data_IF_067527900052
#
_entry.id   IF_067527900052
#
_cell.length_a   1.000
_cell.length_b   1.000
_cell.length_c   1.000
_cell.angle_alpha   90.00
_cell.angle_beta   90.00
_cell.angle_gamma   90.00
#
_symmetry.space_group_name_H-M   'P 1'
#
loop_
_entity.id
_entity.type
_entity.pdbx_description
1 polymer ?
#
# COMPACT_ATOMS: atom_id res chain seq x y z
N UNK A 1 30.79 17.90 -14.40
CA UNK A 1 30.93 16.58 -14.36
C UNK A 1 30.18 15.23 -15.33
N UNK A 2 31.39 15.55 -16.15
CA UNK A 2 31.03 14.52 -16.95
C UNK A 2 31.01 13.50 -17.44
N UNK A 3 29.60 12.85 -17.79
CA UNK A 3 29.09 11.33 -17.60
C UNK A 3 29.91 10.10 -17.44
N UNK A 4 30.41 10.41 -15.66
CA UNK A 4 31.18 8.99 -15.63
C UNK A 4 30.34 7.37 -16.35
N UNK A 5 29.44 7.71 -16.60
CA UNK A 5 28.79 5.97 -17.19
C UNK A 5 28.03 6.31 -19.01
N UNK A 6 28.82 7.16 -19.81
CA UNK A 6 28.81 7.49 -20.77
C UNK A 6 29.98 6.24 -21.59
N UNK A 7 30.43 5.45 -20.82
CA UNK A 7 31.74 4.63 -21.28
C UNK A 7 31.61 3.44 -20.86
N UNK A 8 30.81 3.00 -20.01
CA UNK A 8 30.34 1.54 -20.09
C UNK A 8 29.91 1.08 -20.66
N UNK A 9 30.42 -0.15 -21.15
CA UNK A 9 29.56 -1.02 -22.39
C UNK A 9 28.27 -1.43 -21.70
N UNK A 10 27.27 -1.21 -22.92
CA UNK A 10 25.99 -1.93 -22.68
C UNK A 10 25.97 -2.78 -21.92
N UNK A 11 26.43 -4.10 -22.61
CA UNK A 11 26.54 -5.37 -22.03
C UNK A 11 26.98 -5.39 -20.78
N UNK A 12 27.70 -4.76 -19.65
CA UNK A 12 28.27 -4.83 -18.56
C UNK A 12 27.29 -3.71 -17.59
N UNK A 13 26.58 -2.75 -18.43
CA UNK A 13 25.52 -2.18 -17.42
C UNK A 13 24.27 -3.38 -17.52
N UNK A 14 23.91 -4.12 -18.79
CA UNK A 14 22.90 -4.88 -18.56
C UNK A 14 22.97 -6.15 -18.12
N UNK A 15 24.40 -6.82 -17.77
CA UNK A 15 24.77 -7.70 -17.08
C UNK A 15 24.43 -7.68 -15.53
N UNK A 16 24.70 -6.18 -14.83
CA UNK A 16 24.73 -5.75 -13.60
C UNK A 16 23.01 -5.42 -13.42
N UNK A 17 22.33 -5.11 -14.13
CA UNK A 17 21.55 -5.27 -13.90
C UNK A 17 20.64 -6.83 -13.60
N UNK A 18 20.74 -7.41 -14.67
CA UNK A 18 20.13 -9.10 -14.47
C UNK A 18 20.78 -9.61 -13.05
N UNK A 19 22.11 -9.38 -13.19
CA UNK A 19 22.83 -9.97 -11.67
C UNK A 19 21.70 -9.75 -10.27
N UNK A 20 21.45 -8.03 -10.27
CA UNK A 20 21.00 -7.69 -9.36
C UNK A 20 19.57 -7.71 -9.37
N UNK A 21 18.84 -7.93 -10.35
CA UNK A 21 17.72 -8.65 -10.80
C UNK A 21 17.51 -9.85 -9.76
N UNK A 22 18.11 -10.74 -10.46
CA UNK A 22 18.29 -11.71 -9.78
C UNK A 22 18.62 -11.91 -8.36
N UNK A 23 19.72 -11.41 -8.02
CA UNK A 23 19.89 -11.15 -6.34
C UNK A 23 18.75 -11.28 -5.65
N UNK A 24 18.05 -10.15 -6.20
CA UNK A 24 16.83 -9.31 -5.33
C UNK A 24 15.45 -10.39 -5.39
N UNK A 25 15.24 -11.34 -6.69
CA UNK A 25 14.39 -12.40 -6.52
C UNK A 25 14.70 -13.85 -6.00
N UNK A 26 16.07 -13.56 -5.91
CA UNK A 26 16.54 -15.04 -4.96
C UNK A 26 15.99 -15.79 -4.21
N UNK A 27 15.67 -14.71 -2.75
CA UNK A 27 15.17 -15.35 -1.28
C UNK A 27 13.70 -15.15 -1.84
N UNK A 28 12.77 -14.82 -2.68
CA UNK A 28 11.55 -15.06 -3.12
C UNK A 28 11.28 -16.34 -3.32
N UNK A 29 12.81 -16.69 -4.67
CA UNK A 29 12.55 -17.92 -5.40
C UNK A 29 12.85 -18.97 -4.24
N UNK A 30 13.22 -18.73 -3.43
CA UNK A 30 13.76 -19.85 -2.38
C UNK A 30 12.55 -20.13 -1.26
N UNK A 31 12.34 -19.27 -1.12
CA UNK A 31 10.56 -18.97 0.02
C UNK A 31 9.24 -19.89 -0.79
N UNK A 32 9.38 -19.62 -2.15
CA UNK A 32 8.63 -19.89 -3.23
C UNK A 32 9.15 -21.60 -3.27
N UNK A 33 9.99 -21.74 -3.72
CA UNK A 33 10.53 -23.44 -3.50
C UNK A 33 10.52 -24.12 -2.48
N UNK A 34 10.22 -23.62 -1.30
CA UNK A 34 10.76 -24.43 -0.01
C UNK A 34 9.21 -24.43 0.40
N UNK A 35 7.80 -23.64 0.16
CA UNK A 35 6.24 -23.97 0.25
C UNK A 35 6.15 -25.12 -0.56
N UNK A 36 6.68 -26.26 -1.72
CA UNK A 36 6.84 -27.48 -2.09
C UNK A 36 7.33 -28.29 -1.34
N UNK A 37 7.88 -28.20 -0.62
CA UNK A 37 8.79 -29.31 -0.06
C UNK A 37 8.00 -30.06 0.66
N UNK A 38 7.92 -31.34 0.86
CA UNK A 38 7.26 -32.46 1.51
C UNK A 38 8.45 -32.83 2.40
N UNK A 39 8.43 -31.94 3.84
CA UNK A 39 8.75 -31.63 4.94
C UNK A 39 7.64 -31.60 6.15
N UNK A 40 8.27 -31.48 7.76
CA UNK A 40 7.72 -30.76 8.08
C UNK A 40 8.80 -29.08 8.83
N UNK A 41 9.80 -29.58 8.18
CA UNK A 41 10.49 -28.65 8.89
C UNK A 41 11.79 -27.88 7.36
N UNK A 42 11.59 -26.76 6.95
CA UNK A 42 13.00 -25.95 6.27
C UNK A 42 14.07 -26.37 5.77
N UNK A 43 14.47 -26.61 5.57
CA UNK A 43 16.15 -27.10 4.83
C UNK A 43 16.76 -27.87 3.81
N UNK A 44 17.42 -28.20 2.88
CA UNK A 44 18.20 -28.31 1.96
C UNK A 44 18.76 -30.15 2.08
N UNK A 45 18.96 -30.60 0.88
CA UNK A 45 18.20 -30.63 -0.23
C UNK A 45 16.61 -30.88 -0.14
N UNK A 46 16.23 -29.99 -1.10
CA UNK A 46 14.59 -30.52 -1.34
C UNK A 46 14.54 -31.61 -1.46
N UNK A 47 13.76 -32.56 -1.12
CA UNK A 47 13.15 -33.30 -1.09
C UNK A 47 12.25 -33.90 -2.14
N UNK A 48 10.97 -34.68 -1.65
CA UNK A 48 9.85 -34.72 -2.86
C UNK A 48 8.90 -33.22 -2.10
N UNK A 49 8.02 -33.43 -3.53
CA UNK A 49 7.58 -31.95 -3.98
C UNK A 49 5.91 -32.60 -3.47
N UNK A 50 5.54 -30.85 -2.73
CA UNK A 50 3.99 -31.31 -2.68
C UNK A 50 3.17 -29.90 -2.64
N UNK A 51 1.57 -30.57 -2.73
CA UNK A 51 1.05 -29.34 -2.74
C UNK A 51 -0.03 -29.23 -1.77
N UNK A 52 0.06 -30.58 -0.97
CA UNK A 52 -0.63 -30.55 0.22
C UNK A 52 -0.40 -29.39 1.50
N UNK A 53 -0.03 -28.43 1.41
CA UNK A 53 0.31 -27.39 2.19
C UNK A 53 -0.88 -25.76 1.66
N UNK A 54 -0.91 -26.55 0.42
CA UNK A 54 -1.61 -25.50 -0.09
C UNK A 54 -3.10 -25.64 0.18
N UNK A 55 -3.29 -26.83 0.07
CA UNK A 55 -4.39 -27.37 0.19
C UNK A 55 -5.21 -27.04 1.84
N UNK A 56 -3.88 -27.52 2.61
CA UNK A 56 -4.28 -27.10 4.33
C UNK A 56 -4.04 -25.47 4.42
N UNK A 57 -4.26 -25.35 3.99
CA UNK A 57 -3.59 -23.55 3.72
C UNK A 57 -5.10 -22.44 4.02
N UNK A 58 -5.44 -23.21 2.47
CA UNK A 58 -7.18 -22.72 1.68
C UNK A 58 -8.01 -23.51 2.90
N UNK A 59 -7.95 -24.43 3.44
CA UNK A 59 -9.14 -24.83 4.65
C UNK A 59 -8.64 -24.38 6.11
N UNK A 60 -7.91 -23.71 6.52
CA UNK A 60 -7.12 -23.21 7.66
C UNK A 60 -7.70 -21.81 7.95
N UNK A 61 -8.95 -21.87 8.68
CA UNK A 61 -9.92 -21.15 9.10
C UNK A 61 -9.35 -19.60 9.94
N UNK A 62 -8.35 -19.82 10.00
CA UNK A 62 -7.93 -18.50 10.85
C UNK A 62 -7.13 -17.54 9.71
N UNK A 63 -6.18 -18.40 9.09
CA UNK A 63 -5.88 -17.37 7.66
C UNK A 63 -6.86 -17.11 7.10
N UNK A 64 -7.76 -17.80 6.46
CA UNK A 64 -8.83 -16.76 5.66
C UNK A 64 -9.41 -15.69 6.46
N UNK A 65 -9.86 -15.92 7.82
CA UNK A 65 -10.50 -14.95 8.92
C UNK A 65 -9.42 -13.70 8.75
N UNK A 66 -7.95 -14.06 8.68
CA UNK A 66 -7.05 -13.07 8.84
C UNK A 66 -7.02 -12.13 7.36
N UNK A 67 -6.85 -12.88 6.36
CA UNK A 67 -7.55 -12.43 5.02
C UNK A 67 -8.41 -11.48 4.73
N UNK A 68 -9.57 -11.85 5.23
CA UNK A 68 -10.49 -11.41 5.15
C UNK A 68 -10.56 -9.72 6.01
N UNK A 69 -9.87 -9.58 7.26
CA UNK A 69 -9.53 -8.61 8.49
C UNK A 69 -9.12 -8.13 7.96
N UNK A 70 -7.79 -8.32 7.00
CA UNK A 70 -6.64 -7.80 6.53
C UNK A 70 -7.54 -7.02 5.11
N UNK A 71 -8.34 -7.60 4.37
CA UNK A 71 -8.66 -6.84 3.18
C UNK A 71 -9.82 -5.53 3.66
N UNK A 72 -10.42 -6.00 4.55
CA UNK A 72 -11.49 -4.46 4.96
C UNK A 72 -10.61 -3.74 5.89
N UNK A 73 -9.37 -4.38 6.45
CA UNK A 73 -8.84 -3.13 7.18
C UNK A 73 -7.97 -1.95 5.78
N UNK A 74 -8.00 -3.03 5.00
CA UNK A 74 -7.11 -1.82 3.74
C UNK A 74 -8.07 -1.26 3.09
N UNK A 75 -9.27 -1.86 3.04
CA UNK A 75 -10.57 -0.90 1.99
C UNK A 75 -10.89 0.27 2.98
N UNK A 76 -11.22 -0.25 4.19
CA UNK A 76 -11.73 1.09 4.84
C UNK A 76 -10.83 2.19 5.60
N UNK A 77 -9.52 2.24 5.23
CA UNK A 77 -8.33 3.03 5.47
C UNK A 77 -8.02 3.83 3.97
N UNK A 78 -7.84 2.78 2.99
CA UNK A 78 -7.81 3.61 1.51
C UNK A 78 -9.08 4.46 1.45
N UNK A 79 -10.32 3.76 1.69
CA UNK A 79 -11.11 4.86 1.66
C UNK A 79 -11.10 6.16 2.46
N UNK A 80 -10.89 6.26 3.76
CA UNK A 80 -10.89 7.12 4.54
C UNK A 80 -9.57 8.37 4.43
N UNK A 81 -8.14 7.51 3.96
CA UNK A 81 -7.13 8.59 3.51
C UNK A 81 -6.97 9.05 2.02
N UNK A 82 -7.82 8.19 1.16
CA UNK A 82 -8.32 8.96 -0.12
C UNK A 82 -9.26 9.82 -0.22
N UNK A 83 -10.41 9.97 0.79
CA UNK A 83 -11.33 11.08 0.77
C UNK A 83 -10.92 11.96 1.78
N UNK A 84 -10.11 12.14 2.96
CA UNK A 84 -9.09 13.09 3.73
C UNK A 84 -8.09 13.65 2.67
N UNK A 85 -7.07 12.87 1.96
CA UNK A 85 -5.87 13.62 1.01
C UNK A 85 -6.63 14.32 0.03
N UNK A 86 -7.47 13.45 -0.42
CA UNK A 86 -8.27 14.78 -1.96
C UNK A 86 -8.74 16.37 -1.08
N UNK A 87 -9.62 16.22 -0.14
CA UNK A 87 -9.64 17.18 0.57
C UNK A 87 -8.47 18.10 1.15
N UNK A 88 -7.59 17.75 1.60
CA UNK A 88 -6.35 18.49 1.87
C UNK A 88 -5.66 19.20 0.61
N UNK A 89 -5.44 18.09 -0.32
CA UNK A 89 -5.12 18.31 -1.65
C UNK A 89 -5.78 19.70 -2.72
N UNK A 90 -7.12 19.10 -2.40
CA UNK A 90 -7.70 20.69 -2.62
C UNK A 90 -7.47 22.07 -1.82
N UNK A 91 -7.33 21.23 -0.51
CA UNK A 91 -7.24 22.70 0.31
C UNK A 91 -6.00 23.85 -0.08
N UNK A 92 -4.67 22.59 -0.29
CA UNK A 92 -3.70 23.55 -0.77
C UNK A 92 -3.66 24.20 -2.08
N UNK A 93 -4.74 23.48 -2.98
CA UNK A 93 -4.77 24.45 -4.32
C UNK A 93 -5.21 25.72 -4.07
N UNK A 94 -6.35 25.69 -3.19
CA UNK A 94 -7.30 26.60 -3.33
C UNK A 94 -7.22 28.32 -3.17
N UNK A 95 -7.54 29.32 -3.58
CA UNK A 95 -7.38 30.78 -3.82
C UNK A 95 -7.27 31.03 -2.02
N UNK A 96 -6.66 31.64 -1.96
CA UNK A 96 -6.98 33.02 -1.26
C UNK A 96 -6.35 32.36 0.49
N UNK A 97 -6.07 31.01 0.58
CA UNK A 97 -5.76 30.10 2.45
C UNK A 97 -4.49 30.30 1.85
N UNK A 98 -3.86 31.10 2.95
CA UNK A 98 -2.38 31.58 3.81
C UNK A 98 -2.07 30.02 4.33
N UNK A 99 -0.67 29.74 4.03
CA UNK A 99 0.04 28.71 4.72
C UNK A 99 -0.14 27.47 4.09
N UNK A 100 -0.53 27.29 2.60
CA UNK A 100 -0.41 25.83 2.05
C UNK A 100 0.76 25.16 1.96
N UNK A 101 1.67 25.43 2.04
CA UNK A 101 3.43 24.92 2.19
C UNK A 101 3.82 24.20 3.55
N UNK A 102 2.39 25.19 4.86
CA UNK A 102 2.67 24.54 6.29
C UNK A 102 1.22 23.51 6.17
N UNK A 103 0.45 23.41 5.32
CA UNK A 103 -0.66 22.17 5.40
C UNK A 103 -0.02 20.68 4.49
N UNK A 104 0.84 21.32 3.77
CA UNK A 104 1.29 20.39 2.87
C UNK A 104 2.83 19.48 3.74
N UNK A 105 3.31 20.41 4.41
CA UNK A 105 4.09 19.68 5.18
C UNK A 105 3.33 18.74 6.30
N UNK A 106 2.83 19.63 7.30
CA UNK A 106 2.36 18.54 7.96
C UNK A 106 1.72 17.69 7.51
N UNK A 107 0.43 17.62 6.13
CA UNK A 107 -0.08 16.25 5.64
C UNK A 107 1.00 15.26 5.25
N UNK A 108 2.37 15.76 4.80
CA UNK A 108 3.27 14.45 4.38
C UNK A 108 4.27 14.39 6.01
N UNK A 109 3.91 15.09 6.92
CA UNK A 109 4.69 14.53 8.04
C UNK A 109 4.89 13.01 8.92
N UNK A 110 3.82 12.31 8.79
CA UNK A 110 3.77 10.75 8.91
C UNK A 110 4.37 9.94 7.85
N UNK A 111 4.94 10.33 6.60
CA UNK A 111 5.61 9.96 5.73
C UNK A 111 6.88 9.62 5.94
N UNK A 112 7.27 11.01 6.79
CA UNK A 112 9.03 10.83 6.84
C UNK A 112 9.37 10.69 8.29
N UNK A 113 7.90 10.34 9.26
CA UNK A 113 8.44 10.15 10.82
C UNK A 113 8.59 7.95 10.70
N UNK A 114 9.77 7.61 11.18
CA UNK A 114 9.68 6.00 11.22
C UNK A 114 8.63 5.52 11.87
N UNK A 115 8.04 4.36 10.61
CA UNK A 115 7.34 3.37 10.79
C UNK A 115 6.98 3.02 12.26
N UNK A 116 7.70 2.38 13.20
CA UNK A 116 7.56 2.12 14.64
C UNK A 116 7.41 3.75 15.35
N UNK A 117 7.73 4.53 14.85
CA UNK A 117 7.86 5.70 16.34
C UNK A 117 6.56 6.02 15.75
N UNK A 118 6.00 6.16 14.98
CA UNK A 118 4.78 6.91 14.44
C UNK A 118 3.79 5.75 14.77
N UNK A 119 3.82 4.49 14.76
CA UNK A 119 2.92 3.55 15.58
C UNK A 119 2.80 3.48 16.93
N UNK A 120 3.88 4.02 17.67
CA UNK A 120 4.25 3.59 19.22
C UNK A 120 3.24 5.28 19.44
N UNK A 121 3.75 6.44 18.88
CA UNK A 121 3.23 7.33 19.22
C UNK A 121 1.53 7.55 18.88
N UNK A 122 0.98 7.14 18.28
CA UNK A 122 -0.31 6.76 18.02
C UNK A 122 -0.43 5.77 18.60
N UNK A 123 -0.19 5.13 19.25
CA UNK A 123 -0.47 4.43 20.49
C UNK A 123 -0.29 4.80 21.77
N UNK A 124 0.49 5.63 22.34
CA UNK A 124 0.04 6.54 23.18
C UNK A 124 -0.65 7.89 22.90
N UNK A 125 -1.11 8.20 21.73
CA UNK A 125 -2.39 9.48 21.46
C UNK A 125 -3.74 8.51 21.86
N UNK A 126 -3.83 7.38 21.26
CA UNK A 126 -5.16 6.78 21.35
C UNK A 126 -5.43 6.57 22.80
N UNK A 127 -4.53 5.88 23.82
CA UNK A 127 -4.74 5.74 25.33
C UNK A 127 -5.21 6.61 26.04
N UNK A 128 -4.38 8.29 25.15
CA UNK A 128 -4.57 9.54 26.28
C UNK A 128 -6.29 9.89 26.06
N UNK A 129 -6.57 9.76 25.02
CA UNK A 129 -8.52 9.91 24.66
C UNK A 129 -9.37 8.31 24.90
N UNK A 130 -8.79 7.68 25.29
CA UNK A 130 -9.46 6.33 26.24
C UNK A 130 -9.93 5.71 24.72
N UNK A 131 -9.30 5.66 23.83
CA UNK A 131 -9.78 5.19 22.22
C UNK A 131 -9.57 3.67 22.66
N UNK A 132 -9.95 2.13 23.03
CA UNK A 132 -9.54 1.27 22.68
C UNK A 132 -8.21 0.43 21.44
N UNK A 133 -7.32 -0.18 21.68
CA UNK A 133 -7.01 -1.09 20.68
C UNK A 133 -8.01 -1.78 20.02
N UNK A 134 -7.28 -2.00 18.34
CA UNK A 134 -8.18 -2.91 17.78
C UNK A 134 -8.59 -2.57 16.47
N UNK A 135 -9.87 -2.86 16.22
CA UNK A 135 -10.25 -2.14 14.56
C UNK A 135 -10.03 -0.62 13.89
N UNK A 136 -10.88 -0.02 14.88
CA UNK A 136 -10.12 1.38 14.67
C UNK A 136 -9.17 2.19 14.66
N UNK A 137 -8.60 1.37 15.87
CA UNK A 137 -7.08 2.12 15.78
C UNK A 137 -6.35 2.00 14.82
N UNK A 138 -6.35 0.48 14.23
CA UNK A 138 -5.83 -0.03 13.34
C UNK A 138 -5.73 0.75 11.84
N UNK A 139 -7.43 0.81 11.64
CA UNK A 139 -7.81 2.05 10.57
C UNK A 139 -7.53 3.00 10.54
N UNK A 140 -7.48 4.11 11.84
CA UNK A 140 -6.35 4.97 11.93
C UNK A 140 -5.10 5.68 11.62
N UNK A 141 -4.81 4.10 12.44
CA UNK A 141 -3.40 4.20 11.99
C UNK A 141 -2.65 3.93 10.20
N UNK A 142 -3.50 3.44 9.79
CA UNK A 142 -3.35 2.64 8.27
C UNK A 142 -3.39 4.29 7.68
N UNK A 143 -4.80 4.80 7.63
CA UNK A 143 -5.41 6.20 7.59
C UNK A 143 -3.71 6.95 7.39
N UNK A 144 -3.47 7.47 8.42
CA UNK A 144 -2.47 8.56 8.74
C UNK A 144 -1.47 8.34 8.03
N UNK A 145 -0.88 6.88 8.12
CA UNK A 145 0.09 6.75 7.49
C UNK A 145 0.12 6.43 5.97
N UNK A 146 -1.56 6.54 4.99
CA UNK A 146 -1.75 6.93 3.64
C UNK A 146 -2.03 7.69 3.05
N UNK A 147 -2.59 9.13 4.44
CA UNK A 147 -2.75 10.20 3.70
C UNK A 147 -1.89 10.71 2.71
N UNK A 148 -0.65 11.29 3.15
CA UNK A 148 0.38 11.62 2.73
C UNK A 148 0.47 11.29 1.05
N UNK A 149 0.49 10.44 0.71
CA UNK A 149 0.80 9.55 -0.70
C UNK A 149 -0.50 9.79 -1.25
N UNK A 150 -2.11 9.80 -1.06
CA UNK A 150 -2.95 9.85 -1.57
C UNK A 150 -2.96 12.13 -1.86
N UNK A 151 -2.22 12.71 -0.65
CA UNK A 151 -2.36 13.97 -0.88
C UNK A 151 -0.98 14.54 -2.07
N UNK A 152 -0.19 13.40 -2.26
CA UNK A 152 1.01 14.31 -3.58
C UNK A 152 0.58 13.52 -4.50
N UNK A 153 -0.62 12.65 -4.88
CA UNK A 153 -1.07 12.38 -6.13
C UNK A 153 -2.25 12.83 -6.23
N UNK A 154 -3.14 13.58 -5.49
CA UNK A 154 -4.41 14.29 -6.01
C UNK A 154 -3.62 15.96 -6.66
N UNK A 155 -2.70 16.15 -5.40
CA UNK A 155 -2.21 17.79 -5.62
C UNK A 155 -1.01 17.61 -7.34
N UNK A 156 -0.97 16.74 -7.75
CA UNK A 156 0.38 16.60 -8.50
C UNK A 156 -1.03 16.67 -9.85
N UNK A 157 -2.02 15.82 -9.70
CA UNK A 157 -2.74 15.99 -10.82
C UNK A 157 -4.23 17.20 -11.05
N UNK A 158 -4.69 17.65 -9.54
CA UNK A 158 -4.81 19.59 -9.77
C UNK A 158 -3.84 19.97 -10.50
N UNK A 159 -2.52 20.08 -9.79
CA UNK A 159 -2.06 21.39 -10.42
C UNK A 159 -1.86 21.47 -12.13
N UNK A 160 -1.82 19.90 -12.62
CA UNK A 160 -1.92 19.95 -14.10
C UNK A 160 -3.16 20.13 -14.58
N UNK A 161 -4.32 20.31 -13.86
CA UNK A 161 -5.64 20.81 -14.68
C UNK A 161 -5.95 21.91 -14.90
N UNK A 162 -6.22 22.20 -16.21
CA UNK A 162 -6.38 23.79 -16.52
C UNK A 162 -7.65 24.45 -15.94
N UNK A 163 -6.64 25.69 -15.79
CA UNK A 163 -7.48 26.35 -14.85
C UNK A 163 -8.92 26.88 -14.86
N UNK A 164 -8.95 27.18 -16.40
CA UNK A 164 -10.46 27.40 -17.11
C UNK A 164 -11.34 26.30 -17.51
N UNK A 165 -10.93 25.19 -16.62
CA UNK A 165 -12.07 23.80 -16.52
C UNK A 165 -13.34 23.97 -15.77
N UNK A 166 -12.65 24.51 -14.43
CA UNK A 166 -13.91 25.01 -13.26
C UNK A 166 -14.66 26.37 -13.80
N UNK A 167 -14.12 27.12 -14.60
CA UNK A 167 -14.70 28.58 -14.65
C UNK A 167 -16.09 28.42 -15.62
N UNK A 168 -15.48 27.51 -16.81
CA UNK A 168 -16.11 27.30 -17.96
C UNK A 168 -17.69 26.42 -17.29
N UNK A 169 -17.64 25.25 -16.09
CA UNK A 169 -18.47 24.94 -15.66
C UNK A 169 -19.52 25.92 -15.24
N UNK A 170 -18.81 26.48 -14.09
CA UNK A 170 -19.67 28.29 -13.65
C UNK A 170 -20.11 28.58 -14.49
N UNK A 171 -19.61 29.28 -16.14
CA UNK A 171 -19.94 30.06 -16.88
C UNK A 171 -21.78 29.01 -17.31
N UNK A 172 -21.51 27.58 -17.44
CA UNK A 172 -22.39 26.90 -17.50
C UNK A 172 -23.61 26.82 -16.61
N UNK A 173 -23.48 27.65 -15.41
CA UNK A 173 -24.52 27.76 -14.18
C UNK A 173 -24.06 26.10 -13.04
N UNK A 174 -22.54 25.64 -13.68
CA UNK A 174 -22.25 24.48 -11.91
C UNK A 174 -22.04 25.39 -11.13
N UNK A 175 -22.71 25.20 -9.60
CA UNK A 175 -22.12 25.53 -8.58
C UNK A 175 -20.85 24.54 -8.02
N UNK A 176 -20.49 25.21 -7.16
CA UNK A 176 -18.92 24.46 -6.53
C UNK A 176 -18.96 22.89 -6.26
N UNK A 177 -20.45 22.24 -6.13
CA UNK A 177 -20.51 21.00 -5.77
C UNK A 177 -20.60 20.85 -6.96
N UNK A 178 -21.85 20.73 -8.30
CA UNK A 178 -21.67 20.13 -9.13
C UNK A 178 -20.66 20.24 -9.85
N UNK A 179 -19.53 21.34 -10.00
CA UNK A 179 -18.26 21.49 -10.33
C UNK A 179 -17.09 20.54 -9.68
N UNK A 180 -17.19 20.16 -8.64
CA UNK A 180 -16.69 19.06 -8.03
C UNK A 180 -16.79 18.19 -8.21
N UNK A 181 -18.04 17.85 -8.64
CA UNK A 181 -18.45 15.98 -8.92
C UNK A 181 -18.76 16.11 -10.38
N UNK A 182 -18.56 17.08 -11.47
CA UNK A 182 -18.71 16.66 -12.63
C UNK A 182 -17.64 16.57 -13.24
N UNK A 183 -16.28 17.98 -12.61
CA UNK A 183 -15.64 18.45 -13.30
C UNK A 183 -13.83 17.96 -12.63
N UNK A 184 -13.92 18.84 -11.21
CA UNK A 184 -12.54 17.94 -10.71
C UNK A 184 -12.52 16.74 -10.34
N UNK A 185 -13.40 15.87 -9.69
CA UNK A 185 -13.51 14.14 -9.40
C UNK A 185 -12.91 13.63 -10.53
N UNK A 186 -13.85 13.80 -12.03
CA UNK A 186 -13.47 12.89 -12.85
C UNK A 186 -11.84 12.76 -13.26
N UNK A 187 -11.44 14.42 -13.25
CA UNK A 187 -10.38 14.59 -13.82
C UNK A 187 -9.22 13.94 -12.82
N UNK A 188 -9.38 13.67 -11.43
CA UNK A 188 -8.80 13.26 -10.32
C UNK A 188 -8.31 11.67 -10.68
N UNK A 189 -10.05 11.43 -10.85
CA UNK A 189 -10.26 9.97 -10.82
C UNK A 189 -8.80 9.15 -11.65
N UNK A 190 -8.10 9.14 -12.44
CA UNK A 190 -7.32 8.22 -12.57
C UNK A 190 -6.17 7.86 -11.49
N UNK A 191 -5.53 9.15 -11.28
CA UNK A 191 -4.87 9.31 -9.89
C UNK A 191 -5.10 9.41 -8.75
N UNK A 192 -6.33 9.07 -8.26
CA UNK A 192 -7.22 8.60 -7.14
C UNK A 192 -7.02 7.41 -7.22
N UNK A 193 -7.45 6.32 -8.19
CA UNK A 193 -7.52 4.99 -8.44
C UNK A 193 -6.50 4.30 -8.18
N UNK A 194 -4.95 5.44 -8.97
CA UNK A 194 -3.71 4.91 -8.70
C UNK A 194 -3.23 4.75 -7.27
N UNK A 195 -3.51 5.70 -6.49
CA UNK A 195 -3.93 6.22 -5.52
C UNK A 195 -4.05 5.63 -4.47
N UNK A 196 -5.64 5.51 -4.52
CA UNK A 196 -6.23 3.95 -3.91
C UNK A 196 -5.58 2.45 -3.90
N UNK A 197 -5.20 2.21 -5.15
CA UNK A 197 -4.73 0.97 -4.96
C UNK A 197 -3.08 0.53 -4.15
N UNK A 198 -2.23 1.91 -4.30
CA UNK A 198 -1.21 2.06 -3.60
C UNK A 198 -1.28 1.87 -2.31
N UNK A 199 -2.70 2.65 -1.75
CA UNK A 199 -3.26 2.87 0.12
C UNK A 199 -2.92 1.45 -0.28
N UNK A 200 -3.74 0.38 -0.59
CA UNK A 200 -4.41 -0.97 -0.25
C UNK A 200 -2.90 -1.66 -0.15
N UNK A 201 -2.04 -1.67 -1.31
CA UNK A 201 -1.27 -2.93 -0.61
C UNK A 201 -0.38 -2.20 0.42
N UNK A 202 -0.10 -0.59 0.66
CA UNK A 202 0.47 -0.61 1.67
C UNK A 202 -0.22 -0.40 3.54
N UNK A 203 -1.45 -0.67 3.19
CA UNK A 203 -2.47 -1.07 3.93
C UNK A 203 -2.41 -3.20 4.41
N UNK A 204 -1.93 -3.74 3.03
CA UNK A 204 -2.31 -5.29 3.67
C UNK A 204 -0.74 -5.39 4.31
N UNK A 205 -0.35 -4.60 3.59
CA UNK A 205 1.84 -4.81 4.06
C UNK A 205 1.65 -4.68 5.60
N UNK A 206 0.96 -3.78 6.05
CA UNK A 206 1.60 -2.55 7.61
C UNK A 206 1.70 -4.04 8.42
N UNK A 207 2.30 -4.44 8.78
CA UNK A 207 2.61 -5.24 9.86
C UNK A 207 2.91 -4.14 11.47
N UNK A 208 3.85 -3.48 11.16
CA UNK A 208 4.14 -2.14 12.25
C UNK A 208 3.08 -1.68 13.44
N UNK A 209 2.19 -1.32 12.34
CA UNK A 209 1.00 -0.04 13.18
C UNK A 209 0.05 -0.93 13.62
N UNK A 210 -0.44 -2.16 12.97
CA UNK A 210 -0.83 -3.38 13.44
C UNK A 210 -0.70 -4.14 14.73
N UNK A 211 0.49 -4.11 14.23
CA UNK A 211 1.52 -4.90 15.78
C UNK A 211 1.00 -4.00 17.27
N UNK A 212 0.83 -2.83 16.93
CA UNK A 212 1.09 -1.60 18.16
C UNK A 212 -0.70 -1.50 18.11
N UNK A 213 -1.42 -1.37 17.65
CA UNK A 213 -2.93 0.00 18.11
C UNK A 213 -3.33 -1.86 17.40
N UNK A 214 -3.30 -3.25 17.11
CA UNK A 214 -4.06 -4.26 17.25
C UNK A 214 -4.60 -4.66 18.16
N UNK A 215 -5.54 -5.24 18.29
CA UNK A 215 -6.59 -6.25 19.13
C UNK A 215 -6.47 -7.68 18.85
N UNK A 216 -7.34 -8.88 19.34
CA UNK A 216 -7.29 -9.70 19.53
C UNK A 216 -7.55 -10.65 17.96
N UNK A 217 -7.65 -9.98 17.13
CA UNK A 217 -7.83 -10.35 15.74
C UNK A 217 -6.47 -9.89 15.16
N UNK A 218 -5.82 -11.18 14.79
CA UNK A 218 -4.51 -10.88 14.02
C UNK A 218 -5.14 -10.23 12.64
N UNK A 219 -4.25 -9.35 11.88
CA UNK A 219 -4.26 -9.21 10.16
C UNK A 219 -3.73 -10.28 10.05
N UNK A 220 -3.29 -10.34 8.67
CA UNK A 220 -2.36 -11.63 7.59
C UNK A 220 -1.09 -11.33 8.28
N UNK A 221 -0.25 -9.92 7.95
CA UNK A 221 1.38 -9.92 8.85
C UNK A 221 1.09 -10.51 9.77
N UNK A 222 0.50 -10.27 10.60
CA UNK A 222 0.38 -10.33 12.01
C UNK A 222 0.34 -11.61 12.50
N UNK A 223 -0.77 -12.93 11.59
CA UNK A 223 -0.61 -14.43 11.78
C UNK A 223 0.65 -15.05 11.23
N UNK A 224 1.00 -14.52 10.29
CA UNK A 224 2.32 -14.85 9.88
C UNK A 224 3.35 -14.93 10.80
N UNK A 225 3.27 -13.56 11.33
CA UNK A 225 4.38 -13.35 12.55
C UNK A 225 4.27 -14.21 13.91
N UNK A 226 3.40 -14.29 14.10
CA UNK A 226 2.98 -15.04 14.91
C UNK A 226 3.15 -16.88 14.45
N UNK A 227 2.94 -17.34 13.88
CA UNK A 227 3.41 -18.25 13.03
C UNK A 227 4.61 -18.75 12.89
N UNK A 228 5.69 -17.82 12.37
CA UNK A 228 7.10 -17.66 12.44
C UNK A 228 7.55 -17.96 13.46
N UNK A 229 7.19 -17.42 14.90
CA UNK A 229 7.81 -17.65 15.97
C UNK A 229 7.56 -19.04 16.46
N UNK A 230 6.18 -19.53 16.48
CA UNK A 230 6.47 -21.13 16.85
C UNK A 230 7.04 -22.00 15.75
N UNK A 231 8.19 -21.27 14.88
CA UNK A 231 8.93 -22.13 14.22
C UNK A 231 8.57 -22.06 12.37
N UNK A 232 9.76 -22.17 11.97
CA UNK A 232 9.51 -22.03 10.58
C UNK A 232 9.06 -23.48 9.76
N UNK A 233 7.73 -23.35 8.98
CA UNK A 233 7.77 -24.93 8.31
C UNK A 233 7.07 -24.29 6.91
N UNK A 234 7.12 -25.11 6.08
CA UNK A 234 6.32 -25.11 4.55
C UNK A 234 5.57 -24.39 4.32
N UNK A 235 3.88 -24.76 5.54
CA UNK A 235 2.93 -24.11 5.38
C UNK A 235 2.92 -22.60 5.69
N UNK A 236 4.20 -21.71 6.38
CA UNK A 236 4.45 -20.28 6.53
C UNK A 236 4.77 -20.16 4.79
N UNK A 237 5.61 -21.04 4.63
CA UNK A 237 6.21 -20.76 3.13
C UNK A 237 4.84 -20.17 2.08
N UNK A 238 3.71 -21.39 2.08
CA UNK A 238 3.09 -21.87 1.25
C UNK A 238 1.58 -20.21 1.41
N UNK A 239 1.53 -19.74 2.50
CA UNK A 239 0.95 -19.00 2.69
C UNK A 239 1.64 -17.46 2.27
N UNK A 240 2.76 -17.21 2.97
CA UNK A 240 3.62 -16.34 2.15
C UNK A 240 3.48 -16.01 1.03
N UNK A 241 3.50 -17.72 -0.21
CA UNK A 241 3.65 -17.65 -1.37
C UNK A 241 2.39 -16.73 -2.04
N UNK A 242 0.98 -17.43 -1.55
CA UNK A 242 0.09 -17.30 -2.04
C UNK A 242 -0.06 -15.14 -1.76
N UNK A 243 0.03 -15.01 -0.53
CA UNK A 243 0.58 -13.65 -0.66
C UNK A 243 0.62 -12.44 -1.43
N UNK A 244 2.20 -13.47 -1.91
CA UNK A 244 2.97 -12.48 -2.52
C UNK A 244 2.50 -13.06 -4.34
N UNK A 245 1.89 -13.56 -4.61
CA UNK A 245 0.76 -14.32 -6.23
C UNK A 245 0.11 -13.44 -6.03
N UNK A 246 -0.78 -13.00 -5.01
CA UNK A 246 -2.36 -12.45 -5.31
C UNK A 246 -1.53 -11.01 -4.70
N UNK A 247 -0.69 -10.47 -4.37
CA UNK A 247 -0.27 -8.71 -4.29
C UNK A 247 0.53 -8.44 -5.83
N UNK A 248 0.96 -9.65 -6.21
CA UNK A 248 1.55 -9.35 -7.66
C UNK A 248 0.67 -8.98 -8.97
N UNK A 249 -0.51 -10.30 -8.01
CA UNK A 249 -1.30 -10.07 -9.66
C UNK A 249 -1.79 -9.10 -9.19
N UNK A 250 -2.71 -8.40 -8.50
CA UNK A 250 -3.59 -7.45 -7.96
C UNK A 250 -2.48 -6.41 -8.57
N UNK A 251 -1.07 -5.95 -8.12
CA UNK A 251 -0.20 -4.70 -8.88
C UNK A 251 0.00 -4.93 -10.40
N UNK A 252 0.27 -5.87 -11.00
CA UNK A 252 0.39 -6.19 -12.64
C UNK A 252 -1.35 -5.87 -13.30
N UNK A 253 -2.32 -6.27 -12.38
CA UNK A 253 -3.94 -5.69 -13.15
C UNK A 253 -4.06 -4.22 -13.10
N UNK A 254 -3.34 -3.54 -12.22
CA UNK A 254 -3.47 -2.53 -11.73
C UNK A 254 -3.11 -1.00 -12.68
N UNK A 255 -1.36 -1.76 -12.63
CA UNK A 255 -0.68 -1.48 -13.77
C UNK A 255 -0.86 -1.68 -15.48
N UNK A 256 -1.94 -2.40 -15.75
CA UNK A 256 -2.35 -2.83 -16.95
C UNK A 256 -3.85 -1.81 -17.45
N UNK A 257 -4.55 -1.03 -16.04
CA UNK A 257 -5.45 -0.65 -16.22
C UNK A 257 -5.05 0.77 -16.65
N UNK A 258 -4.30 1.57 -15.42
CA UNK A 258 -3.59 2.64 -15.75
C UNK A 258 -3.19 2.67 -16.76
N UNK A 259 -2.20 2.04 -17.69
CA UNK A 259 -1.42 2.05 -18.93
C UNK A 259 -2.66 1.99 -20.04
N UNK A 260 -3.71 1.57 -19.66
CA UNK A 260 -4.75 1.12 -20.58
C UNK A 260 -5.52 2.78 -20.74
N UNK A 261 -6.13 3.34 -19.31
CA UNK A 261 -6.46 4.74 -19.43
C UNK A 261 -5.51 6.06 -19.59
N UNK A 262 -3.97 5.50 -19.86
CA UNK A 262 -3.49 6.67 -20.73
C UNK A 262 -3.62 6.79 -22.16
N UNK A 263 -4.05 5.90 -22.32
CA UNK A 263 -4.36 5.89 -23.84
C UNK A 263 -4.92 5.83 -24.78
N UNK A 264 -6.20 6.25 -23.81
CA UNK A 264 -7.72 6.68 -24.52
C UNK A 264 -7.33 8.51 -24.08
#
# INVERSE_FOLDING_TARGET
MRNMFADAPRTSLTAIYWAFLLYLLLPLTLMMAMSFRDANFVAFPIGDWTLDWYAKVMQDKQFLEACLYSVMIAAASTLAATTLGTWIAMLIVAEGIKGQVIIFALACLPAVVPGMISAISLRIFISTIDMPTGTAAIILGHTVHAVPFVVVMALTRLRSMPGNLVDAARDLGADSIVAFFRVTLPYLGPALVGGMIFCVLLSIDDFVRTFFLGGYRPTLPMLIFAKVQGGMSPEINAMATLVLVVTAAVGLYAEYMTRRARTR
#
